data_IF_425283395537
#
_entry.id   IF_425283395537
#
_cell.length_a   1.000
_cell.length_b   1.000
_cell.length_c   1.000
_cell.angle_alpha   90.00
_cell.angle_beta   90.00
_cell.angle_gamma   90.00
#
_symmetry.space_group_name_H-M   'P 1'
#
loop_
_entity.id
_entity.type
_entity.pdbx_description
1 polymer ?
#
# COMPACT_ATOMS: atom_id res chain seq x y z
N UNK A 1 11.92 0.03 -17.53
CA UNK A 1 11.33 -0.58 -16.79
C UNK A 1 10.56 -1.96 -17.33
N UNK A 2 10.77 -3.21 -17.53
CA UNK A 2 9.69 -4.04 -18.15
C UNK A 2 9.17 -5.13 -17.24
N UNK A 3 7.72 -5.54 -16.90
CA UNK A 3 6.96 -6.47 -15.83
C UNK A 3 6.28 -7.51 -17.10
N UNK A 4 6.63 -8.60 -16.39
CA UNK A 4 5.35 -9.94 -16.49
C UNK A 4 5.34 -10.60 -15.52
N UNK A 5 3.82 -11.41 -15.70
CA UNK A 5 4.15 -12.29 -13.98
C UNK A 5 4.39 -13.40 -13.83
N UNK A 6 5.04 -14.16 -15.59
CA UNK A 6 5.34 -15.33 -15.66
C UNK A 6 6.07 -15.13 -17.01
N UNK A 7 7.37 -16.03 -16.58
CA UNK A 7 8.52 -16.10 -17.67
C UNK A 7 8.09 -16.29 -19.14
N UNK A 8 6.92 -17.07 -19.32
CA UNK A 8 6.77 -17.62 -20.71
C UNK A 8 5.03 -16.64 -21.10
N UNK A 9 4.81 -15.18 -20.55
CA UNK A 9 3.71 -14.77 -20.84
C UNK A 9 3.96 -13.39 -21.24
N UNK A 10 3.29 -12.61 -22.25
CA UNK A 10 3.43 -11.38 -22.71
C UNK A 10 3.75 -10.50 -21.65
N UNK A 11 4.33 -9.36 -21.89
CA UNK A 11 4.80 -8.08 -21.30
C UNK A 11 3.18 -7.19 -20.53
N UNK A 12 3.45 -6.88 -19.40
CA UNK A 12 2.15 -6.09 -19.19
C UNK A 12 2.88 -4.63 -19.37
N UNK A 13 4.04 -4.69 -18.79
CA UNK A 13 4.92 -3.54 -18.88
C UNK A 13 6.20 -3.29 -20.05
N UNK A 14 5.91 -2.42 -20.64
CA UNK A 14 7.36 -2.95 -21.67
C UNK A 14 7.41 -1.74 -22.03
N UNK A 15 8.72 -1.53 -20.97
CA UNK A 15 9.81 -0.27 -20.97
C UNK A 15 8.82 1.07 -20.29
N UNK A 16 8.67 1.34 -19.39
CA UNK A 16 8.00 2.32 -18.74
C UNK A 16 9.37 3.19 -17.99
N UNK A 17 9.94 4.48 -18.29
CA UNK A 17 10.42 5.66 -17.90
C UNK A 17 9.75 6.52 -17.23
N UNK A 18 9.91 6.73 -15.64
CA UNK A 18 8.72 7.39 -14.88
C UNK A 18 10.55 8.01 -14.29
N UNK A 19 9.95 9.47 -13.91
CA UNK A 19 10.82 9.91 -12.86
C UNK A 19 9.54 10.93 -11.71
N UNK A 20 9.46 10.93 -10.37
CA UNK A 20 8.86 11.40 -9.83
C UNK A 20 9.75 11.23 -8.34
N UNK A 21 9.46 13.36 -7.85
CA UNK A 21 10.44 13.64 -7.06
C UNK A 21 10.06 14.04 -5.81
N UNK A 22 10.58 13.70 -4.55
CA UNK A 22 9.94 13.87 -3.46
C UNK A 22 9.13 15.40 -3.34
N UNK A 23 7.57 15.25 -3.01
CA UNK A 23 6.69 15.88 -2.34
C UNK A 23 5.66 15.87 -3.82
N UNK A 24 5.93 15.36 -4.97
CA UNK A 24 4.86 14.77 -5.94
C UNK A 24 3.74 14.37 -5.66
N UNK A 25 2.76 15.17 -6.15
CA UNK A 25 1.49 14.57 -6.13
C UNK A 25 1.19 13.96 -7.73
N UNK A 26 1.32 12.22 -7.66
CA UNK A 26 1.16 12.21 -9.08
C UNK A 26 0.11 11.29 -9.68
N UNK A 27 -0.72 11.69 -10.47
CA UNK A 27 -1.86 10.55 -10.95
C UNK A 27 -1.72 9.51 -12.50
N UNK A 28 -2.44 8.69 -11.90
CA UNK A 28 -2.04 7.69 -13.31
C UNK A 28 -3.12 7.28 -13.70
N UNK A 29 -3.48 7.78 -14.83
CA UNK A 29 -4.78 7.30 -15.55
C UNK A 29 -4.34 6.20 -16.65
N UNK A 30 -5.77 6.12 -17.06
CA UNK A 30 -5.53 4.53 -18.61
C UNK A 30 -6.41 4.08 -18.35
N UNK A 31 -7.39 3.40 -19.27
CA UNK A 31 -8.16 2.31 -19.52
C UNK A 31 -7.86 1.07 -18.89
N UNK A 32 -9.32 0.29 -18.33
CA UNK A 32 -8.93 -0.99 -17.68
C UNK A 32 -7.92 -1.70 -18.17
N UNK A 33 -7.14 -2.44 -17.41
CA UNK A 33 -6.29 -3.60 -18.40
C UNK A 33 -4.82 -3.03 -18.95
N UNK A 34 -4.94 -1.93 -18.25
CA UNK A 34 -3.03 -0.79 -19.28
C UNK A 34 -2.53 -1.12 -18.00
N UNK A 35 -2.25 -1.77 -17.12
CA UNK A 35 -1.15 -2.01 -16.29
C UNK A 35 -0.88 -1.44 -15.54
N UNK A 36 -1.82 -0.02 -15.11
CA UNK A 36 -2.02 0.40 -13.48
C UNK A 36 -1.37 -0.29 -11.92
N UNK A 37 -2.34 -1.34 -12.04
CA UNK A 37 -1.97 -2.04 -10.81
C UNK A 37 -0.84 -2.79 -10.57
N UNK A 38 -0.55 -3.57 -11.80
CA UNK A 38 1.15 -3.96 -11.99
C UNK A 38 2.09 -2.76 -12.01
N UNK A 39 1.76 -1.65 -12.16
CA UNK A 39 3.11 -0.71 -11.59
C UNK A 39 3.09 -0.04 -10.52
N UNK A 40 2.10 -0.23 -9.48
CA UNK A 40 2.00 -0.44 -8.48
C UNK A 40 2.45 -1.24 -7.23
N UNK A 41 1.97 -2.68 -8.11
CA UNK A 41 2.39 -4.31 -7.51
C UNK A 41 3.81 -3.69 -8.16
N UNK A 42 4.50 -3.69 -8.73
CA UNK A 42 6.11 -3.65 -9.24
C UNK A 42 6.80 -2.82 -8.29
N UNK A 43 6.08 -1.44 -7.73
CA UNK A 43 6.93 -0.49 -6.71
C UNK A 43 7.05 -1.57 -5.08
N UNK A 44 5.80 -2.27 -4.61
CA UNK A 44 6.25 -3.08 -4.02
C UNK A 44 6.81 -4.16 -3.91
N UNK A 45 7.19 -4.71 -4.75
CA UNK A 45 7.75 -5.73 -5.49
C UNK A 45 6.68 -7.33 -5.08
N UNK A 46 5.51 -7.16 -5.18
CA UNK A 46 4.21 -8.33 -5.28
C UNK A 46 4.55 -8.73 -6.71
N UNK A 47 5.36 -8.78 -7.92
CA UNK A 47 5.72 -8.56 -9.05
C UNK A 47 7.23 -7.96 -9.52
N UNK A 48 8.34 -9.21 -9.49
CA UNK A 48 9.30 -8.54 -9.95
C UNK A 48 9.69 -7.67 -11.60
N UNK A 49 10.81 -6.58 -11.66
CA UNK A 49 11.03 -6.52 -12.94
C UNK A 49 11.49 -7.21 -13.54
N UNK A 50 11.42 -7.78 -14.38
CA UNK A 50 11.88 -8.69 -16.00
C UNK A 50 13.02 -7.81 -16.47
N UNK A 51 12.90 -6.56 -16.73
CA UNK A 51 14.36 -5.97 -16.97
C UNK A 51 13.77 -4.57 -16.47
N UNK A 52 15.25 -4.06 -16.36
CA UNK A 52 15.41 -2.73 -15.95
C UNK A 52 14.98 -2.09 -14.65
N UNK A 53 15.34 -1.21 -13.55
CA UNK A 53 15.72 -1.26 -12.85
C UNK A 53 14.61 0.03 -11.94
N UNK A 54 13.82 -0.35 -10.64
CA UNK A 54 13.26 0.54 -9.96
C UNK A 54 14.17 1.34 -8.62
N UNK A 55 14.59 2.76 -8.50
CA UNK A 55 15.04 3.12 -7.44
C UNK A 55 14.02 3.99 -6.61
N UNK A 56 14.21 4.36 -5.39
CA UNK A 56 13.81 4.96 -4.67
C UNK A 56 15.12 5.64 -3.70
N UNK A 57 15.09 6.87 -3.25
CA UNK A 57 16.17 7.65 -2.51
C UNK A 57 17.67 7.57 -3.61
N UNK A 58 17.64 6.85 -4.57
CA UNK A 58 19.10 6.62 -5.60
C UNK A 58 19.22 5.15 -5.25
N UNK A 59 18.64 4.44 -4.22
CA UNK A 59 18.61 2.85 -4.15
C UNK A 59 17.77 1.85 -4.71
N UNK A 60 18.40 1.50 -5.32
CA UNK A 60 17.63 -0.04 -6.23
C UNK A 60 16.94 -0.84 -4.97
N UNK A 61 15.61 -0.93 -5.29
CA UNK A 61 14.60 -2.00 -4.16
C UNK A 61 14.78 -3.23 -4.47
N UNK A 62 15.40 -3.59 -5.27
CA UNK A 62 15.45 -5.14 -6.07
C UNK A 62 16.88 -5.68 -4.75
N UNK A 63 17.56 -4.77 -4.30
CA UNK A 63 18.67 -4.55 -3.12
C UNK A 63 18.46 -4.88 -2.05
N UNK A 64 17.29 -4.16 -1.55
CA UNK A 64 16.60 -4.50 0.01
C UNK A 64 15.93 -5.42 -0.18
N UNK A 65 15.34 -6.14 1.25
CA UNK A 65 14.69 -6.76 2.20
C UNK A 65 13.55 -6.68 2.01
N UNK A 66 12.67 -7.12 1.30
CA UNK A 66 10.60 -6.98 1.47
C UNK A 66 10.24 -6.31 2.78
N UNK A 67 10.46 -6.44 3.25
CA UNK A 67 10.01 -6.30 4.93
C UNK A 67 10.84 -4.91 4.81
N UNK A 68 12.25 -4.21 4.80
CA UNK A 68 12.51 -3.19 4.66
C UNK A 68 11.99 -1.85 4.08
N UNK A 69 11.75 -2.68 2.50
CA UNK A 69 11.06 -1.71 1.56
C UNK A 69 9.56 -1.66 1.65
N UNK A 70 8.90 -2.24 2.27
CA UNK A 70 7.75 -2.72 2.63
C UNK A 70 7.30 -1.54 3.68
N UNK A 71 8.23 -1.68 4.64
CA UNK A 71 7.97 -0.92 5.58
C UNK A 71 7.50 0.97 5.74
N UNK A 72 8.47 1.18 4.66
CA UNK A 72 8.63 2.54 4.22
C UNK A 72 7.28 3.02 3.08
N UNK A 73 6.56 2.09 2.38
CA UNK A 73 5.47 2.09 1.71
C UNK A 73 4.17 2.07 2.14
N UNK A 74 3.44 2.76 1.52
CA UNK A 74 1.61 2.77 2.23
C UNK A 74 1.16 2.28 1.07
N UNK A 75 0.56 1.73 1.26
CA UNK A 75 -0.88 1.20 0.17
C UNK A 75 -2.58 1.10 0.42
N UNK A 76 -3.28 1.87 -0.44
CA UNK A 76 -4.80 1.37 0.04
C UNK A 76 -5.25 0.51 -0.74
N UNK A 77 -5.09 -0.83 -1.01
CA UNK A 77 -6.24 -1.93 -1.91
C UNK A 77 -7.09 -1.66 -2.19
N UNK A 78 -7.48 -1.55 -3.39
CA UNK A 78 -8.63 -1.85 -4.37
C UNK A 78 -9.98 -2.43 -3.91
N UNK A 79 -9.67 -3.44 -2.97
CA UNK A 79 -10.67 -3.72 -2.25
C UNK A 79 -10.09 -3.57 -1.07
N UNK A 80 -11.19 -2.99 -0.13
CA UNK A 80 -10.46 -3.12 1.35
C UNK A 80 -11.05 -4.35 2.31
N UNK A 81 -9.94 -4.85 3.02
CA UNK A 81 -9.98 -6.15 3.83
C UNK A 81 -9.90 -5.61 5.38
N UNK A 82 -10.59 -6.24 5.76
CA UNK A 82 -10.73 -6.28 7.07
C UNK A 82 -10.46 -7.81 7.80
N UNK A 83 -9.81 -7.52 9.15
CA UNK A 83 -9.56 -9.12 9.60
C UNK A 83 -10.32 -9.45 10.84
N UNK A 84 -10.57 -10.51 11.06
CA UNK A 84 -11.11 -10.57 12.49
C UNK A 84 -10.53 -10.40 13.63
N UNK A 85 -10.77 -9.32 14.53
CA UNK A 85 -10.58 -8.63 15.19
C UNK A 85 -11.46 -7.33 15.55
N UNK A 86 -10.67 -6.38 16.64
CA UNK A 86 -10.86 -4.99 17.17
C UNK A 86 -10.93 -3.97 16.02
N UNK A 87 -11.35 -3.08 16.19
CA UNK A 87 -10.86 -2.01 15.25
C UNK A 87 -8.82 -1.69 16.04
N UNK A 88 -9.09 -1.46 16.98
CA UNK A 88 -7.12 -1.79 17.46
C UNK A 88 -6.60 -2.67 16.70
N UNK A 89 -6.95 -3.91 16.26
CA UNK A 89 -6.01 -4.84 15.87
C UNK A 89 -6.17 -4.65 14.17
N UNK A 90 -7.16 -3.95 13.78
CA UNK A 90 -7.13 -3.59 12.47
C UNK A 90 -6.27 -2.55 11.87
N UNK A 91 -5.96 -1.42 13.08
CA UNK A 91 -5.48 -0.38 12.80
C UNK A 91 -3.94 -0.24 13.25
N UNK A 92 -3.54 -1.39 13.96
CA UNK A 92 -2.15 -1.73 14.70
C UNK A 92 -2.31 -3.09 15.32
N UNK A 93 -1.62 -3.75 14.49
CA UNK A 93 -1.75 -5.42 14.56
C UNK A 93 -0.62 -5.63 15.18
N UNK A 94 0.33 -4.73 15.43
CA UNK A 94 1.26 -5.32 15.94
C UNK A 94 1.91 -4.29 17.57
N UNK A 95 0.52 -3.38 17.65
CA UNK A 95 0.78 -2.60 18.84
C UNK A 95 2.18 -1.60 19.20
N UNK A 96 2.01 -0.96 18.13
CA UNK A 96 3.35 0.36 17.80
C UNK A 96 2.71 1.61 18.63
N UNK A 97 1.62 1.53 18.57
CA UNK A 97 0.81 3.25 18.47
C UNK A 97 -0.09 3.35 19.57
N UNK A 98 0.35 4.44 20.53
CA UNK A 98 -0.58 4.86 21.63
C UNK A 98 -2.47 4.97 21.15
N UNK A 99 -3.00 4.90 21.96
CA UNK A 99 -4.52 5.14 22.09
C UNK A 99 -4.87 6.37 21.34
N UNK A 100 -3.83 7.41 21.96
CA UNK A 100 -4.13 9.03 21.31
C UNK A 100 -3.67 8.97 19.97
N UNK A 101 -2.73 8.29 19.66
CA UNK A 101 -2.09 8.54 18.24
C UNK A 101 -3.11 7.59 16.80
N UNK A 102 -3.85 6.63 18.03
CA UNK A 102 -5.19 5.69 16.87
C UNK A 102 -6.12 6.91 17.06
N UNK A 103 -6.79 7.29 18.06
CA UNK A 103 -7.86 8.55 17.79
C UNK A 103 -7.49 9.34 17.35
N UNK A 104 -6.25 10.03 16.92
CA UNK A 104 -6.02 11.10 15.99
C UNK A 104 -5.98 10.49 14.47
N UNK A 105 -5.81 9.51 14.07
CA UNK A 105 -5.36 9.09 13.42
C UNK A 105 -7.39 9.00 12.69
N UNK A 106 -8.12 8.35 13.35
CA UNK A 106 -9.52 7.98 13.47
C UNK A 106 -10.34 9.25 13.18
N UNK A 107 -9.62 10.62 13.94
CA UNK A 107 -10.25 11.57 13.39
C UNK A 107 -9.99 12.29 12.02
N UNK A 108 -8.48 11.87 11.39
CA UNK A 108 -8.15 12.79 10.22
C UNK A 108 -8.96 11.81 8.89
N UNK A 109 -9.22 10.60 9.59
CA UNK A 109 -10.02 9.70 8.30
C UNK A 109 -11.56 9.95 8.63
N UNK A 110 -12.49 10.74 9.58
CA UNK A 110 -13.82 10.85 9.79
C UNK A 110 -14.50 9.88 10.27
N UNK A 111 -13.70 9.15 10.77
CA UNK A 111 -14.40 7.88 11.67
C UNK A 111 -14.77 8.21 13.21
N UNK A 112 -13.81 8.93 13.62
CA UNK A 112 -13.71 9.09 15.08
C UNK A 112 -14.98 8.96 15.47
N UNK A 113 -16.24 9.31 15.66
CA UNK A 113 -17.47 9.43 16.07
C UNK A 113 -18.35 8.26 16.00
N UNK A 114 -17.84 7.49 14.84
CA UNK A 114 -18.78 6.52 14.64
C UNK A 114 -17.97 5.24 15.41
N UNK A 115 -16.64 5.20 15.48
CA UNK A 115 -16.09 4.16 17.01
C UNK A 115 -16.52 4.49 17.85
N UNK A 116 -16.41 5.92 18.19
CA UNK A 116 -17.34 6.18 19.70
C UNK A 116 -18.18 5.77 20.19
N UNK A 117 -19.32 5.97 19.19
CA UNK A 117 -20.51 5.21 19.34
C UNK A 117 -20.51 3.88 19.32
N UNK A 118 -19.78 2.51 19.65
CA UNK A 118 -19.91 1.29 19.44
C UNK A 118 -19.41 1.48 21.20
N UNK A 119 -20.12 0.14 21.85
CA UNK A 119 -19.98 0.49 23.54
C UNK A 119 -18.52 0.08 23.55
N UNK A 120 -17.39 -0.75 23.28
CA UNK A 120 -16.34 -0.59 23.29
C UNK A 120 -15.08 -0.27 22.27
N UNK A 121 -15.86 0.78 21.63
CA UNK A 121 -14.61 1.76 20.92
C UNK A 121 -13.77 1.08 20.26
N UNK A 122 -12.67 0.94 20.50
CA UNK A 122 -11.13 0.75 19.75
C UNK A 122 -11.13 -0.72 20.15
N UNK A 123 -12.11 -1.56 21.21
CA UNK A 123 -11.75 -2.58 21.14
C UNK A 123 -12.98 -3.65 20.79
N UNK A 124 -14.01 -2.80 20.26
CA UNK A 124 -14.90 -3.43 19.33
C UNK A 124 -14.79 -4.23 18.34
N UNK A 125 -15.53 -5.59 18.24
CA UNK A 125 -15.58 -6.45 17.11
C UNK A 125 -15.83 -5.62 15.89
N UNK A 126 -15.06 -5.51 14.86
CA UNK A 126 -15.83 -4.96 13.30
C UNK A 126 -16.06 -3.41 13.63
N UNK A 127 -15.61 -3.01 12.14
CA UNK A 127 -15.62 -1.67 11.53
C UNK A 127 -17.17 -1.18 11.06
N UNK A 128 -17.80 -2.61 10.97
CA UNK A 128 -19.68 -2.44 10.34
C UNK A 128 -20.30 -3.91 11.25
#
# INVERSE_FOLDING_TARGET
MQVRYRPNTPLVLKGITLTILGGEKVGIVGRTGSGKSTLIQAFFRLVEPSDGTITIDGIDITKLGLHDLRSRLGIIPQEPVLFEGTVRSNLDPIGLYSDEEIWQSLYRCQLKDVVTAKPEKLDALGIF
#
